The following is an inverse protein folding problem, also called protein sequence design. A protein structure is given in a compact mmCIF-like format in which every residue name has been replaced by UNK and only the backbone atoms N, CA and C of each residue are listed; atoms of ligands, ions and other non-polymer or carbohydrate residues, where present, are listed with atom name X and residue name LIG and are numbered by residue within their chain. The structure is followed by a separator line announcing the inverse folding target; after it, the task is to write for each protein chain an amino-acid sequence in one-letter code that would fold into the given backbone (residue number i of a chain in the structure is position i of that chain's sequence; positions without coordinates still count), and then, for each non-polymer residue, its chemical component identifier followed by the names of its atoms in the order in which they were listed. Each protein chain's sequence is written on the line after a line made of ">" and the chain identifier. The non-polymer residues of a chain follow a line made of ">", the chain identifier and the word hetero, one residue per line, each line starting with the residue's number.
data_IF_177895231453
#
_entry.id   IF_177895231453
#
_cell.length_a   1.000
_cell.length_b   1.000
_cell.length_c   1.000
_cell.angle_alpha   90.00
_cell.angle_beta   90.00
_cell.angle_gamma   90.00
#
_symmetry.space_group_name_H-M   'P 1'
#
loop_
_entity.id
_entity.type
_entity.pdbx_description
1 polymer ?
#
# COMPACT_ATOMS: atom_id res chain seq x y z
N UNK A 1 -20.03 -6.99 -13.63
CA UNK A 1 -19.19 -6.22 -14.61
C UNK A 1 -18.30 -6.59 -15.69
N UNK A 2 -18.94 -6.77 -16.71
CA UNK A 2 -18.08 -7.03 -17.74
C UNK A 2 -16.64 -6.69 -18.25
N UNK A 3 -15.49 -7.00 -18.12
CA UNK A 3 -14.37 -6.73 -18.36
C UNK A 3 -14.34 -6.08 -19.93
N UNK A 4 -13.55 -5.14 -20.61
CA UNK A 4 -13.43 -4.32 -21.69
C UNK A 4 -12.16 -5.59 -22.29
N UNK A 5 -11.88 -5.95 -23.22
CA UNK A 5 -10.85 -6.46 -23.99
C UNK A 5 -9.73 -6.09 -23.64
N UNK A 6 -9.38 -4.95 -23.39
CA UNK A 6 -8.04 -4.39 -23.21
C UNK A 6 -7.56 -4.49 -21.73
N UNK A 7 -8.74 -4.90 -20.56
CA UNK A 7 -8.34 -5.39 -19.10
C UNK A 7 -8.19 -6.53 -19.54
N UNK A 8 -9.00 -7.53 -20.12
CA UNK A 8 -8.82 -8.86 -20.06
C UNK A 8 -7.23 -9.16 -20.71
N UNK A 9 -6.51 -8.64 -21.85
CA UNK A 9 -5.11 -8.59 -22.46
C UNK A 9 -4.43 -8.06 -21.29
N UNK A 10 -4.58 -7.46 -20.40
CA UNK A 10 -3.50 -6.67 -19.52
C UNK A 10 -3.58 -7.79 -18.55
N UNK A 11 -4.16 -8.35 -17.99
CA UNK A 11 -4.50 -9.37 -16.72
C UNK A 11 -3.79 -10.35 -17.53
N UNK A 12 -4.23 -11.02 -18.49
CA UNK A 12 -3.15 -12.20 -18.82
C UNK A 12 -1.93 -11.78 -19.02
N UNK A 13 -1.39 -10.60 -19.40
CA UNK A 13 0.30 -10.08 -19.40
C UNK A 13 0.82 -10.11 -17.94
N UNK A 14 -0.03 -9.30 -16.90
CA UNK A 14 0.12 -10.14 -15.74
C UNK A 14 0.45 -11.25 -14.85
N UNK A 15 -0.49 -12.00 -15.26
CA UNK A 15 0.37 -13.66 -15.23
C UNK A 15 0.90 -14.31 -15.83
N UNK A 16 1.36 -13.70 -16.97
CA UNK A 16 2.81 -14.21 -17.62
C UNK A 16 3.67 -13.03 -16.74
N UNK A 17 3.71 -12.03 -16.28
CA UNK A 17 4.92 -11.47 -15.21
C UNK A 17 5.13 -11.86 -13.97
N UNK A 18 4.13 -12.66 -13.41
CA UNK A 18 4.00 -13.33 -12.19
C UNK A 18 4.78 -14.81 -12.51
N UNK A 19 4.14 -15.47 -13.45
CA UNK A 19 5.03 -16.77 -14.02
C UNK A 19 6.49 -16.65 -14.17
N UNK A 20 6.82 -15.49 -14.86
CA UNK A 20 8.24 -15.43 -15.54
C UNK A 20 9.04 -14.58 -13.98
N UNK A 21 8.47 -14.36 -13.39
CA UNK A 21 9.02 -12.91 -12.26
C UNK A 21 9.54 -11.68 -12.56
N UNK A 22 8.87 -11.16 -13.48
CA UNK A 22 9.23 -10.26 -14.17
C UNK A 22 7.90 -8.86 -13.50
N UNK A 23 7.98 -9.05 -12.09
CA UNK A 23 7.21 -8.03 -11.09
C UNK A 23 8.15 -7.51 -10.31
N UNK A 24 7.25 -5.95 -9.96
CA UNK A 24 8.57 -5.44 -8.75
C UNK A 24 7.02 -5.21 -7.56
N UNK A 25 7.83 -5.24 -6.29
CA UNK A 25 6.58 -4.53 -5.52
C UNK A 25 7.11 -3.14 -4.82
N UNK A 26 5.77 -1.97 -5.20
CA UNK A 26 5.85 -0.98 -4.36
C UNK A 26 6.63 -1.21 -2.60
N UNK A 27 6.91 -0.34 -1.96
CA UNK A 27 7.26 -0.23 -0.60
C UNK A 27 5.70 -0.27 -0.24
N UNK A 28 4.75 0.03 -0.50
CA UNK A 28 3.59 -0.06 0.46
C UNK A 28 2.89 -1.79 -0.03
N UNK A 29 3.58 -1.97 -0.73
CA UNK A 29 3.49 -3.86 -0.56
C UNK A 29 4.44 -4.52 0.36
N UNK A 30 6.01 -3.83 0.36
CA UNK A 30 6.83 -4.40 1.25
C UNK A 30 6.27 -4.10 2.46
N UNK A 31 6.20 -2.89 2.89
CA UNK A 31 5.23 -2.48 4.42
C UNK A 31 4.29 -3.27 5.19
N UNK A 32 3.34 -4.14 4.15
CA UNK A 32 2.26 -5.00 4.02
C UNK A 32 3.12 -6.55 4.89
N UNK A 33 4.01 -7.20 4.12
CA UNK A 33 4.61 -7.76 4.08
C UNK A 33 5.00 -8.01 5.26
N UNK A 34 5.83 -6.79 5.77
CA UNK A 34 6.59 -6.82 6.99
C UNK A 34 5.41 -6.43 8.06
N UNK A 35 4.57 -6.02 8.09
CA UNK A 35 3.59 -6.30 8.80
C UNK A 35 2.75 -7.85 9.22
N UNK A 36 3.35 -8.60 8.27
CA UNK A 36 2.14 -9.58 8.51
C UNK A 36 1.06 -9.64 7.74
N UNK A 37 0.65 -8.76 6.80
CA UNK A 37 -0.87 -8.60 6.31
C UNK A 37 -1.09 -9.41 5.26
N UNK A 38 0.30 -9.49 4.40
CA UNK A 38 -0.12 -10.56 3.14
C UNK A 38 1.34 -10.85 3.08
N UNK A 39 1.63 -12.17 2.29
CA UNK A 39 2.30 -12.70 2.30
C UNK A 39 2.93 -12.67 0.27
N UNK A 40 4.25 -12.77 0.14
CA UNK A 40 4.45 -13.23 -1.31
C UNK A 40 3.43 -14.36 -2.16
N UNK A 41 3.20 -14.86 -1.56
CA UNK A 41 2.71 -15.67 -2.29
C UNK A 41 1.25 -15.28 -2.37
N UNK A 42 0.56 -14.95 -1.24
CA UNK A 42 -0.96 -14.23 -1.70
C UNK A 42 -1.02 -13.11 -2.41
N UNK A 43 0.15 -12.59 -2.96
CA UNK A 43 0.11 -11.72 -3.92
C UNK A 43 -0.21 -12.24 -5.68
N UNK A 44 0.98 -13.22 -5.42
CA UNK A 44 1.12 -14.26 -6.87
C UNK A 44 -0.42 -14.63 -7.01
N UNK A 45 -1.05 -15.77 -6.14
CA UNK A 45 -1.84 -16.23 -6.31
C UNK A 45 -2.87 -15.79 -6.40
N UNK A 46 -2.95 -14.25 -5.93
CA UNK A 46 -4.20 -13.31 -6.26
C UNK A 46 -4.09 -12.88 -7.77
N UNK A 47 -2.82 -12.14 -8.04
CA UNK A 47 -2.58 -12.37 -10.04
C UNK A 47 -3.01 -13.51 -10.37
N UNK A 48 -2.43 -14.56 -9.85
CA UNK A 48 -2.63 -16.21 -11.19
C UNK A 48 -4.41 -16.22 -11.07
N UNK A 49 -4.53 -16.43 -10.08
CA UNK A 49 -6.06 -17.03 -10.25
C UNK A 49 -7.20 -16.03 -9.68
N UNK A 50 -6.98 -15.14 -9.38
CA UNK A 50 -7.89 -13.87 -8.75
C UNK A 50 -8.79 -13.31 -9.98
N UNK A 51 -9.78 -12.64 -9.71
CA UNK A 51 -10.84 -12.11 -10.60
C UNK A 51 -10.71 -10.01 -10.24
N UNK A 52 -10.41 -9.50 -11.40
CA UNK A 52 -10.84 -8.38 -11.74
C UNK A 52 -12.02 -7.40 -10.93
N UNK A 53 -11.74 -7.20 -10.06
CA UNK A 53 -13.06 -6.33 -9.18
C UNK A 53 -12.82 -4.69 -9.87
N UNK A 54 -11.75 -4.08 -9.82
CA UNK A 54 -11.80 -2.60 -10.62
C UNK A 54 -11.02 -2.48 -11.22
N UNK A 55 -11.54 -1.60 -12.58
CA UNK A 55 -10.45 -0.52 -13.08
C UNK A 55 -9.68 1.04 -12.53
N UNK A 56 -8.78 1.29 -12.71
CA UNK A 56 -8.31 2.68 -12.51
C UNK A 56 -8.13 3.06 -13.37
N UNK A 57 -8.54 4.17 -14.21
CA UNK A 57 -7.21 4.68 -15.09
C UNK A 57 -6.84 5.72 -14.87
N UNK A 58 -5.38 6.24 -15.16
CA UNK A 58 -4.75 7.06 -14.60
C UNK A 58 -3.91 8.11 -15.50
N UNK A 59 -4.24 9.30 -16.08
CA UNK A 59 -4.16 9.70 -17.05
C UNK A 59 -2.54 10.50 -17.29
N UNK A 60 -1.67 9.45 -16.29
CA UNK A 60 -0.10 9.98 -16.36
C UNK A 60 0.47 8.37 -15.66
N UNK A 61 -0.12 7.62 -15.91
CA UNK A 61 0.53 6.28 -14.92
C UNK A 61 -0.29 4.60 -15.55
N UNK A 62 -1.03 5.11 -16.82
CA UNK A 62 -1.90 3.92 -17.43
C UNK A 62 -2.95 3.15 -16.26
N UNK A 63 -3.53 1.93 -17.12
CA UNK A 63 -4.62 1.48 -16.35
C UNK A 63 -3.66 0.51 -15.10
N UNK A 64 -4.67 0.63 -13.88
CA UNK A 64 -4.25 -0.49 -13.10
C UNK A 64 -5.97 -1.35 -12.56
N UNK A 65 -5.30 -2.62 -12.31
CA UNK A 65 -6.28 -3.31 -12.36
C UNK A 65 -6.20 -3.45 -10.63
N UNK A 66 -7.29 -3.91 -9.79
CA UNK A 66 -7.55 -4.55 -8.74
C UNK A 66 -8.17 -5.96 -9.13
N UNK A 67 -7.19 -6.59 -8.41
CA UNK A 67 -7.64 -7.85 -8.52
C UNK A 67 -8.02 -8.50 -7.17
N UNK A 68 -9.34 -9.23 -6.87
CA UNK A 68 -9.65 -10.06 -5.48
C UNK A 68 -9.28 -11.58 -5.92
N UNK A 69 -8.81 -11.88 -4.72
CA UNK A 69 -8.59 -13.52 -4.33
C UNK A 69 -8.77 -13.75 -3.25
N UNK A 70 -9.15 -15.65 -3.29
CA UNK A 70 -9.22 -16.18 -2.01
C UNK A 70 -8.19 -17.09 -1.37
N UNK A 71 -6.98 -16.61 -0.83
CA UNK A 71 -6.26 -17.67 -0.37
C UNK A 71 -6.67 -18.29 0.73
N UNK A 72 -6.95 -19.52 1.16
CA UNK A 72 -7.67 -20.50 1.77
C UNK A 72 -8.51 -19.58 2.79
N UNK A 73 -9.38 -19.01 2.08
CA UNK A 73 -10.80 -18.79 2.66
C UNK A 73 -10.32 -17.16 2.91
N UNK A 74 -9.48 -16.54 3.01
CA UNK A 74 -9.03 -15.41 3.24
C UNK A 74 -9.03 -14.50 1.96
N UNK A 75 -9.77 -13.31 1.85
CA UNK A 75 -10.10 -12.51 0.95
C UNK A 75 -8.32 -11.64 0.89
N UNK A 76 -7.74 -11.26 -0.12
CA UNK A 76 -6.80 -11.21 -0.92
C UNK A 76 -7.19 -9.75 -1.97
N UNK A 77 -6.22 -8.64 -1.84
CA UNK A 77 -6.82 -7.70 -3.01
C UNK A 77 -5.42 -7.19 -3.00
N UNK A 78 -4.99 -7.44 -4.28
CA UNK A 78 -3.93 -6.83 -4.70
C UNK A 78 -4.13 -5.76 -6.16
N UNK A 79 -3.69 -4.38 -6.10
CA UNK A 79 -3.27 -3.77 -7.53
C UNK A 79 -2.13 -3.80 -7.67
N UNK A 80 -2.71 -3.97 -9.31
CA UNK A 80 -1.11 -4.33 -10.53
C UNK A 80 -1.59 -3.19 -11.11
N UNK A 81 -0.27 -2.72 -11.89
CA UNK A 81 -0.10 -1.53 -12.82
C UNK A 81 1.18 -1.51 -13.66
N UNK A 82 1.03 -0.99 -14.98
CA UNK A 82 2.02 -1.73 -15.59
C UNK A 82 4.21 -0.91 -15.58
N UNK A 83 4.30 -1.60 -15.32
CA UNK A 83 5.95 -0.89 -15.10
C UNK A 83 6.61 -0.54 -16.84
N UNK A 84 8.01 0.07 -16.43
CA UNK A 84 8.53 -0.02 -17.66
C UNK A 84 8.98 -1.77 -17.96
N UNK A 85 9.31 -1.67 -19.14
CA UNK A 85 9.87 -2.75 -20.09
C UNK A 85 8.89 -3.51 -19.85
N UNK A 86 7.96 -3.87 -19.75
CA UNK A 86 6.79 -4.88 -20.22
C UNK A 86 6.80 -5.21 -18.61
N UNK A 87 6.95 -4.74 -17.56
CA UNK A 87 7.30 -5.43 -16.07
C UNK A 87 5.93 -5.01 -15.62
N UNK A 88 5.30 -6.14 -14.51
CA UNK A 88 4.24 -5.37 -13.72
C UNK A 88 4.81 -4.74 -12.45
N UNK A 89 4.10 -3.66 -11.75
CA UNK A 89 4.07 -3.42 -10.46
C UNK A 89 3.61 -3.61 -9.58
N UNK A 90 3.03 -4.12 -8.75
CA UNK A 90 2.14 -4.23 -7.44
C UNK A 90 1.81 -3.31 -6.83
N UNK A 91 1.26 -2.53 -7.09
CA UNK A 91 0.94 -0.99 -5.93
C UNK A 91 0.59 -1.44 -4.51
N UNK A 92 -0.54 -1.84 -4.29
CA UNK A 92 -0.97 -2.37 -3.08
C UNK A 92 -1.31 -3.81 -3.38
N UNK A 93 -1.08 -4.52 -1.91
CA UNK A 93 -1.66 -5.65 -1.47
C UNK A 93 -2.40 -5.90 0.10
N UNK A 94 -3.52 -5.76 0.34
CA UNK A 94 -4.42 -6.06 1.67
C UNK A 94 -5.46 -7.23 1.65
N UNK A 95 -5.59 -7.02 2.91
CA UNK A 95 -6.90 -7.96 3.32
C UNK A 95 -7.99 -6.89 3.26
N UNK A 96 -9.28 -7.02 2.52
CA UNK A 96 -10.35 -6.18 2.48
C UNK A 96 -11.05 -6.36 3.82
N UNK A 97 -11.25 -5.44 4.35
CA UNK A 97 -12.10 -5.21 5.49
C UNK A 97 -12.97 -4.39 5.90
N UNK A 98 -14.17 -4.11 6.81
CA UNK A 98 -15.28 -2.92 7.37
C UNK A 98 -14.11 -1.92 7.19
N UNK A 99 -14.75 -0.63 7.23
CA UNK A 99 -15.73 -0.04 6.62
C UNK A 99 -16.22 0.49 5.08
N UNK A 100 -14.43 -0.35 4.77
CA UNK A 100 -14.64 -0.10 3.26
C UNK A 100 -15.18 -1.34 2.50
N UNK A 101 -15.09 -2.36 2.56
CA UNK A 101 -15.33 -3.36 2.04
C UNK A 101 -16.68 -4.32 3.05
N UNK A 102 -18.16 -3.86 2.16
CA UNK A 102 -18.87 -4.63 2.81
C UNK A 102 -18.57 -6.21 2.33
N UNK A 103 -18.30 -6.58 1.02
CA UNK A 103 -17.92 -7.82 1.15
C UNK A 103 -16.53 -7.88 -0.17
N UNK A 104 -16.02 -8.64 0.23
CA UNK A 104 -14.78 -8.74 -0.71
C UNK A 104 -14.56 -8.60 -2.09
N UNK A 105 -15.62 -8.59 -2.74
CA UNK A 105 -15.95 -7.91 -4.38
C UNK A 105 -16.82 -6.39 -4.23
N UNK A 106 -17.20 -6.39 -2.82
CA UNK A 106 -18.06 -5.36 -2.93
C UNK A 106 -17.88 -3.66 -1.90
N UNK A 107 -17.06 -2.80 -2.33
CA UNK A 107 -17.56 -1.58 -1.39
C UNK A 107 -18.43 -1.38 -0.84
N UNK A 108 -18.39 -0.74 0.39
CA UNK A 108 -19.58 -0.01 0.90
C UNK A 108 -19.54 1.45 -0.06
N UNK A 109 -21.29 1.70 -0.26
CA UNK A 109 -21.49 2.86 -0.74
C UNK A 109 -20.55 4.28 0.06
N UNK A 110 -20.02 4.94 -1.36
CA UNK A 110 -19.47 6.11 -0.54
C UNK A 110 -20.57 7.17 -0.48
N UNK A 111 -20.39 7.63 0.89
CA UNK A 111 -21.08 8.73 1.30
C UNK A 111 -20.51 10.11 0.36
N UNK A 112 -20.99 10.80 -0.42
CA UNK A 112 -20.37 11.94 -1.02
C UNK A 112 -19.36 12.53 -0.16
N UNK A 113 -18.22 12.93 -0.49
CA UNK A 113 -17.15 13.58 0.25
C UNK A 113 -17.83 15.13 0.99
N UNK A 114 -17.90 14.54 1.97
CA UNK A 114 -18.31 16.25 2.50
C UNK A 114 -16.93 17.38 2.99
N UNK A 115 -17.24 18.19 1.36
CA UNK A 115 -15.69 19.17 1.27
C UNK A 115 -15.68 19.87 2.33
N UNK A 116 -15.62 19.34 3.58
CA UNK A 116 -15.36 20.12 4.83
C UNK A 116 -13.59 20.78 5.32
N UNK A 117 -12.61 20.85 4.24
CA UNK A 117 -12.02 21.00 4.25
C UNK A 117 -10.41 20.17 4.61
N UNK A 118 -11.00 18.38 5.31
CA UNK A 118 -10.56 17.73 5.83
C UNK A 118 -9.89 16.43 4.52
N UNK A 119 -9.37 16.23 5.08
CA UNK A 119 -8.25 15.32 4.13
C UNK A 119 -8.35 14.02 4.95
N UNK A 120 -9.63 13.37 4.02
CA UNK A 120 -10.35 12.41 4.36
C UNK A 120 -10.32 10.73 3.49
N UNK A 121 -9.53 10.93 2.32
CA UNK A 121 -9.49 10.10 1.14
C UNK A 121 -8.05 9.78 0.81
N UNK A 122 -8.20 8.85 0.71
CA UNK A 122 -6.13 8.18 0.43
C UNK A 122 -6.25 8.47 -1.42
N UNK A 123 -5.37 9.38 -1.41
CA UNK A 123 -4.76 9.34 -3.03
C UNK A 123 -4.34 8.51 -3.81
N UNK A 124 -4.22 7.41 -3.27
CA UNK A 124 -3.53 6.19 -3.72
C UNK A 124 -5.04 5.11 -4.03
N UNK A 125 -5.54 4.63 -3.55
CA UNK A 125 -6.70 3.37 -3.26
C UNK A 125 -7.88 4.32 -3.16
N UNK A 126 -8.26 5.18 -2.62
CA UNK A 126 -9.50 6.30 -2.86
C UNK A 126 -10.18 5.60 -1.34
N UNK A 127 -9.56 5.09 -0.74
CA UNK A 127 -10.18 4.62 0.62
C UNK A 127 -10.35 5.26 1.77
N UNK A 128 -10.80 5.43 3.11
CA UNK A 128 -11.08 6.31 4.32
C UNK A 128 -9.42 6.35 4.52
N UNK A 129 -9.36 7.87 5.04
CA UNK A 129 -8.32 7.89 5.81
C UNK A 129 -8.85 8.29 6.99
N UNK A 130 -8.47 7.89 8.46
CA UNK A 130 -8.83 8.55 10.19
C UNK A 130 -7.43 8.80 10.63
N UNK A 131 -7.65 9.62 11.40
CA UNK A 131 -6.94 10.24 12.43
C UNK A 131 -6.60 8.92 13.53
N UNK A 132 -5.12 8.60 13.34
CA UNK A 132 -4.62 7.52 14.50
C UNK A 132 -3.29 8.38 14.79
N UNK A 133 -2.71 7.61 16.12
CA UNK A 133 -1.49 8.14 16.60
C UNK A 133 -0.66 6.76 16.02
N UNK A 134 0.36 7.19 15.42
CA UNK A 134 1.42 6.12 15.14
C UNK A 134 2.43 5.69 16.10
N UNK A 135 2.68 4.89 16.49
CA UNK A 135 3.37 4.01 17.63
C UNK A 135 4.48 4.29 17.51
N UNK A 136 5.29 3.95 16.45
CA UNK A 136 6.77 4.27 15.90
C UNK A 136 6.81 4.62 14.80
N UNK A 137 7.00 6.06 14.24
CA UNK A 137 7.72 6.38 13.25
C UNK A 137 9.26 6.97 12.96
N UNK A 138 9.90 6.22 12.24
CA UNK A 138 11.03 6.24 11.65
C UNK A 138 11.17 7.25 10.42
N UNK A 139 11.96 7.77 10.87
CA UNK A 139 12.41 9.59 10.20
C UNK A 139 13.54 9.14 9.97
N UNK A 140 14.05 9.52 8.93
CA UNK A 140 15.68 9.50 8.48
C UNK A 140 15.97 11.41 8.01
N UNK A 141 16.90 12.41 8.89
CA UNK A 141 17.18 13.63 8.62
C UNK A 141 18.77 13.18 8.90
N UNK A 142 19.47 13.59 7.53
CA UNK A 142 21.17 14.06 7.63
C UNK A 142 21.82 12.67 7.40
N UNK A 143 21.28 11.39 7.23
CA UNK A 143 21.47 10.00 7.32
C UNK A 143 21.51 9.85 8.59
N UNK A 144 20.88 9.90 9.40
CA UNK A 144 20.65 9.45 10.90
C UNK A 144 19.06 8.68 10.75
N UNK A 145 19.00 8.43 11.22
CA UNK A 145 17.63 7.17 11.90
C UNK A 145 17.01 7.90 13.12
N UNK A 146 16.07 8.25 13.11
CA UNK A 146 15.21 8.86 14.61
C UNK A 146 13.81 8.01 14.68
N UNK A 147 13.33 7.64 15.82
CA UNK A 147 12.21 7.39 15.68
C UNK A 147 11.39 7.77 16.95
N UNK A 148 10.29 8.42 16.02
CA UNK A 148 9.27 9.68 16.70
C UNK A 148 8.28 8.71 17.05
N UNK A 149 8.07 8.85 18.13
CA UNK A 149 6.72 7.85 18.97
C UNK A 149 5.74 8.86 18.98
N UNK A 150 4.13 8.17 19.25
CA UNK A 150 3.35 9.12 19.23
C UNK A 150 3.25 9.93 18.29
N UNK A 151 3.36 9.97 16.98
CA UNK A 151 3.19 10.83 15.81
C UNK A 151 1.52 10.89 15.55
N UNK A 152 0.59 11.89 15.48
CA UNK A 152 -0.33 11.80 15.15
C UNK A 152 -0.22 11.82 13.22
N UNK A 153 -1.12 10.93 12.65
CA UNK A 153 -1.29 10.99 11.19
C UNK A 153 -2.62 10.57 10.99
N UNK A 154 -3.11 10.90 9.58
CA UNK A 154 -3.62 10.07 9.02
C UNK A 154 -3.09 8.60 8.76
N UNK A 155 -4.32 7.58 8.78
CA UNK A 155 -3.74 5.86 8.17
C UNK A 155 -5.37 6.07 7.07
N UNK A 156 -4.94 5.23 5.87
CA UNK A 156 -5.56 4.67 5.25
C UNK A 156 -6.15 3.37 5.58
N UNK A 157 -7.32 3.15 5.85
CA UNK A 157 -7.86 1.86 6.40
C UNK A 157 -7.70 0.45 5.46
N UNK A 158 -7.31 1.25 4.19
CA UNK A 158 -7.41 -0.20 2.67
C UNK A 158 -6.17 -0.44 2.67
N UNK A 159 -5.35 0.41 2.41
CA UNK A 159 -3.77 0.53 1.80
C UNK A 159 -2.62 0.78 3.16
N UNK A 160 -3.17 1.06 4.25
CA UNK A 160 -2.03 1.46 4.97
C UNK A 160 -1.41 2.63 4.78
N UNK A 161 -1.16 3.80 3.47
CA UNK A 161 -0.74 4.67 3.88
C UNK A 161 -1.04 5.63 4.88
N UNK A 162 0.23 6.35 5.42
CA UNK A 162 0.59 7.28 5.97
C UNK A 162 -0.09 8.48 5.76
N UNK A 163 -0.40 9.93 6.08
CA UNK A 163 -0.31 11.13 5.80
C UNK A 163 -0.02 11.81 7.06
N UNK A 164 0.96 12.75 6.67
CA UNK A 164 1.34 13.39 7.96
C UNK A 164 1.14 14.68 7.48
N UNK A 165 0.29 15.83 8.23
CA UNK A 165 0.36 16.96 8.55
C UNK A 165 1.46 18.27 8.35
N UNK A 166 1.25 19.19 7.27
CA UNK A 166 2.86 19.90 7.51
C UNK A 166 3.40 20.19 8.88
N UNK A 167 2.16 20.76 9.65
CA UNK A 167 2.33 21.01 10.73
C UNK A 167 3.08 20.38 12.29
N UNK A 168 2.78 18.97 11.58
CA UNK A 168 3.34 17.98 12.04
C UNK A 168 4.68 17.37 11.80
N UNK A 169 4.91 17.38 10.64
CA UNK A 169 6.58 17.66 10.01
C UNK A 169 7.41 18.61 10.58
N UNK A 170 7.20 20.16 10.24
CA UNK A 170 7.40 20.70 11.29
C UNK A 170 8.28 20.83 12.52
N UNK A 171 7.13 19.91 13.32
CA UNK A 171 7.28 20.03 14.42
C UNK A 171 8.52 18.81 15.16
N UNK A 172 8.45 17.61 13.73
CA UNK A 172 9.16 17.04 14.04
C UNK A 172 10.79 16.97 13.48
N UNK A 173 10.71 17.66 12.58
CA UNK A 173 12.20 18.72 12.75
C UNK A 173 12.55 19.36 13.69
N UNK A 174 11.52 20.13 14.24
CA UNK A 174 12.44 20.88 15.03
C UNK A 174 12.81 20.20 16.59
N UNK A 175 12.12 19.39 16.84
CA UNK A 175 12.17 18.16 17.99
C UNK A 175 13.82 17.94 17.99
N UNK A 176 13.99 17.56 16.46
CA UNK A 176 15.72 16.64 15.93
C UNK A 176 16.57 17.97 16.12
N UNK A 177 16.22 19.11 15.77
CA UNK A 177 16.84 19.69 16.03
C UNK A 177 17.04 20.70 16.84
N UNK A 178 16.25 20.99 17.97
CA UNK A 178 16.74 21.19 19.69
C UNK A 178 16.96 19.85 20.23
N UNK A 179 17.06 18.78 19.38
CA UNK A 179 17.49 17.57 20.29
C UNK A 179 16.90 17.26 21.60
N UNK A 180 15.29 16.90 21.47
CA UNK A 180 14.24 17.18 22.22
C UNK A 180 14.14 15.13 21.92
N UNK A 181 15.51 14.49 22.93
CA UNK A 181 15.53 12.75 22.77
C UNK A 181 14.86 13.10 24.40
N UNK A 182 14.27 11.66 24.39
CA UNK A 182 13.95 11.21 25.92
C UNK A 182 14.19 9.56 26.29
N UNK A 183 15.10 9.15 24.82
CA UNK A 183 15.63 8.44 24.83
C UNK A 183 16.34 7.57 23.61
N UNK A 184 17.49 6.73 24.16
CA UNK A 184 18.32 6.23 22.83
C UNK A 184 18.07 4.71 22.82
N UNK A 185 17.97 4.54 21.93
CA UNK A 185 17.33 3.47 21.50
C UNK A 185 18.44 1.88 20.60
N UNK A 186 18.82 0.82 20.70
CA UNK A 186 19.85 0.46 20.46
C UNK A 186 19.06 -0.27 18.74
N UNK A 187 19.24 -0.09 17.39
CA UNK A 187 18.84 -0.74 16.46
C UNK A 187 19.65 -1.78 15.95
N UNK A 188 19.35 -3.21 15.63
CA UNK A 188 20.18 -4.15 14.92
C UNK A 188 20.21 -3.80 13.41
N UNK A 189 21.32 -3.82 12.92
CA UNK A 189 21.36 -3.48 11.22
C UNK A 189 21.99 -4.91 10.73
N UNK A 190 21.29 -5.25 9.71
CA UNK A 190 21.84 -6.16 8.88
C UNK A 190 21.93 -5.81 7.41
N UNK A 191 22.91 -6.94 6.85
CA UNK A 191 23.36 -6.25 5.31
C UNK A 191 22.60 -7.66 4.56
N UNK A 192 21.85 -7.10 3.74
CA UNK A 192 20.92 -8.60 2.92
C UNK A 192 22.10 -9.07 2.38
N UNK A 193 22.70 -10.44 2.08
CA UNK A 193 23.39 -11.49 1.59
C UNK A 193 22.76 -11.95 0.39
N UNK A 194 22.44 -12.00 -0.81
CA UNK A 194 22.20 -12.74 -1.76
C UNK A 194 22.13 -14.13 -1.38
N UNK A 195 21.18 -15.11 -1.67
CA UNK A 195 21.42 -16.49 -1.41
C UNK A 195 22.89 -17.08 -2.23
N UNK A 196 23.76 -18.21 -1.93
CA UNK A 196 24.92 -18.61 -2.76
C UNK A 196 23.93 -19.46 -3.98
N UNK A 197 24.48 -18.63 -5.13
CA UNK A 197 24.31 -20.03 -6.06
C UNK A 197 24.24 -21.41 -6.22
#
# INVERSE_FOLDING_TARGET
>A
MSLDDASVQTMARYRDCVRAGRYMMSEHVVRSLMAGMVTVADVEMAVAGGTVIEVHDHAKRGTALLVAALNRGRPVHVMCGDGANGWMVVLFAYVPAPPIWATPGRRHPRGAPEMNGNFTTCYFCGGEIKTVTVGNFDYRKDGKLYVIKRVPAGLCLDCGEKYIAPGVGHRMDTMIENKEFTAKEQVNVMEFQPPSP
#
